data_IF_317536863276
#
_entry.id   IF_317536863276
#
_cell.length_a   1.000
_cell.length_b   1.000
_cell.length_c   1.000
_cell.angle_alpha   90.00
_cell.angle_beta   90.00
_cell.angle_gamma   90.00
#
_symmetry.space_group_name_H-M   'P 1'
#
loop_
_entity.id
_entity.type
_entity.pdbx_description
1 polymer ?
#
# COMPACT_ATOMS: atom_id res chain seq x y z
N UNK A 1 4.51 -11.08 -1.47
CA UNK A 1 4.91 -10.65 0.12
C UNK A 1 3.84 -10.61 0.45
N UNK A 2 3.18 -11.14 2.35
CA UNK A 2 1.88 -10.82 2.77
C UNK A 2 1.41 -9.51 3.23
N UNK A 3 0.55 -9.15 2.72
CA UNK A 3 -0.24 -7.98 3.56
C UNK A 3 -0.60 -8.29 5.30
N UNK A 4 -0.15 -7.40 6.04
CA UNK A 4 -0.29 -7.60 7.53
C UNK A 4 -1.01 -6.50 8.37
N UNK A 5 -0.81 -5.00 7.78
CA UNK A 5 -1.73 -3.63 7.92
C UNK A 5 -2.45 -2.96 7.06
N UNK A 6 -3.05 -2.34 6.79
CA UNK A 6 -3.90 -1.15 6.24
C UNK A 6 -4.51 0.13 7.27
N UNK A 7 -3.90 0.79 7.01
CA UNK A 7 -4.10 1.72 7.39
C UNK A 7 -4.50 3.18 6.83
N UNK A 8 -5.85 3.89 7.09
CA UNK A 8 -6.30 4.88 6.54
C UNK A 8 -5.96 6.41 6.91
N UNK A 9 -5.33 7.24 6.12
CA UNK A 9 -5.36 8.92 6.67
C UNK A 9 -6.37 9.31 6.14
N UNK A 10 -6.91 10.15 6.64
CA UNK A 10 -8.37 10.70 6.28
C UNK A 10 -7.74 12.98 6.12
N UNK A 11 -8.41 13.26 5.59
CA UNK A 11 -8.20 14.59 5.00
C UNK A 11 -9.37 15.04 6.25
N UNK A 12 -9.27 16.09 6.36
CA UNK A 12 -10.48 16.93 7.17
C UNK A 12 -11.87 17.27 6.59
N UNK A 13 -11.74 16.80 5.37
CA UNK A 13 -13.12 16.74 4.45
C UNK A 13 -13.92 15.12 4.48
N UNK A 14 -12.99 14.27 4.98
CA UNK A 14 -13.10 12.56 4.99
C UNK A 14 -12.69 11.89 3.80
N UNK A 15 -12.35 12.73 3.01
CA UNK A 15 -11.23 11.65 2.04
C UNK A 15 -9.82 11.02 2.30
N UNK A 16 -9.95 9.85 1.78
CA UNK A 16 -8.47 9.16 1.96
C UNK A 16 -7.47 10.32 1.62
N UNK A 17 -6.62 10.56 2.14
CA UNK A 17 -5.17 11.20 1.57
C UNK A 17 -3.97 10.39 1.35
N UNK A 18 -3.73 9.25 2.31
CA UNK A 18 -3.06 8.39 1.95
C UNK A 18 -3.43 6.92 2.66
N UNK A 19 -2.94 6.15 2.02
CA UNK A 19 -3.19 4.42 2.35
C UNK A 19 -1.35 4.03 3.31
N UNK A 20 -1.20 3.51 4.25
CA UNK A 20 -0.16 2.94 5.12
C UNK A 20 0.06 1.42 4.90
N UNK A 21 0.51 0.89 4.28
CA UNK A 21 0.54 -0.23 4.10
C UNK A 21 1.91 -1.33 4.47
N UNK A 22 1.46 -2.09 5.15
CA UNK A 22 2.31 -3.00 6.05
C UNK A 22 2.41 -4.27 5.17
N UNK A 23 4.29 -4.60 4.87
CA UNK A 23 3.86 -6.03 3.95
C UNK A 23 5.02 -6.94 4.82
N UNK A 24 4.85 -7.87 4.65
CA UNK A 24 5.61 -8.91 5.20
C UNK A 24 6.28 -10.08 4.40
N UNK A 25 7.62 -10.69 4.05
CA UNK A 25 8.11 -11.54 3.19
C UNK A 25 8.49 -12.59 4.55
N UNK A 26 8.18 -13.63 4.70
CA UNK A 26 8.81 -14.56 5.48
C UNK A 26 9.77 -16.00 4.86
N UNK A 27 11.37 -15.62 5.17
CA UNK A 27 12.27 -16.91 4.02
C UNK A 27 13.32 -17.54 5.57
N UNK A 28 12.46 -18.81 5.89
CA UNK A 28 13.01 -18.74 7.02
C UNK A 28 14.69 -19.16 7.37
N UNK A 29 15.35 -18.44 8.17
CA UNK A 29 15.17 -18.18 8.99
C UNK A 29 14.97 -16.65 9.10
N UNK A 30 15.28 -15.77 7.76
CA UNK A 30 15.16 -15.02 7.74
C UNK A 30 13.85 -14.16 7.31
N UNK A 31 13.60 -12.68 7.44
CA UNK A 31 11.86 -11.92 6.96
C UNK A 31 12.79 -10.87 6.62
N UNK A 32 11.70 -10.17 5.64
CA UNK A 32 11.64 -8.67 4.98
C UNK A 32 10.15 -8.21 5.85
N UNK A 33 10.44 -7.10 6.19
CA UNK A 33 9.08 -6.47 6.28
C UNK A 33 8.68 -4.85 5.44
N UNK A 34 8.40 -4.33 5.29
CA UNK A 34 8.26 -2.78 4.51
C UNK A 34 6.86 -2.34 4.78
N UNK A 35 6.98 -0.93 5.18
CA UNK A 35 5.86 -0.20 5.29
C UNK A 35 6.38 0.97 3.67
N UNK A 36 5.15 0.86 3.38
CA UNK A 36 4.69 1.31 1.90
C UNK A 36 3.35 2.35 2.19
N UNK A 37 3.84 3.96 1.97
CA UNK A 37 2.28 4.18 2.04
C UNK A 37 2.23 4.63 0.12
N UNK A 38 0.65 4.73 -0.10
CA UNK A 38 0.35 5.22 -1.64
C UNK A 38 -0.76 6.12 -0.91
N UNK A 39 -0.15 6.84 -2.61
CA UNK A 39 -0.75 8.24 -2.59
C UNK A 39 -1.71 8.23 -3.73
N UNK A 40 -2.59 9.38 -4.08
CA UNK A 40 -2.91 9.32 -5.13
C UNK A 40 -1.99 9.27 -6.64
N UNK A 41 -0.47 9.85 -6.38
CA UNK A 41 0.66 9.49 -7.48
C UNK A 41 0.69 8.20 -7.84
N UNK A 42 -0.16 7.17 -6.81
CA UNK A 42 0.58 5.60 -7.16
C UNK A 42 -0.77 5.02 -7.93
N UNK A 43 -1.63 5.85 -8.18
CA UNK A 43 -3.32 5.42 -8.74
C UNK A 43 -2.74 5.62 -10.23
N UNK A 44 -3.50 4.67 -10.82
CA UNK A 44 -3.96 4.88 -12.69
C UNK A 44 -4.97 5.39 -12.99
N UNK A 45 -5.00 6.13 -13.62
CA UNK A 45 -5.73 7.44 -14.16
C UNK A 45 -7.84 7.15 -13.85
N UNK A 46 -8.24 8.07 -13.17
CA UNK A 46 -9.50 7.47 -12.85
C UNK A 46 -9.93 6.80 -11.53
N UNK A 47 -9.32 6.32 -10.61
CA UNK A 47 -9.25 6.26 -9.48
C UNK A 47 -9.04 7.01 -8.03
N UNK A 48 -10.06 6.96 -7.21
CA UNK A 48 -9.40 7.32 -5.83
C UNK A 48 -9.00 6.12 -4.81
N UNK A 49 -8.46 6.69 -3.37
CA UNK A 49 -7.92 5.79 -2.86
C UNK A 49 -9.20 4.73 -2.26
N UNK A 50 -10.17 5.83 -2.19
CA UNK A 50 -11.41 5.18 -1.38
C UNK A 50 -12.19 3.72 -2.25
N UNK A 51 -11.93 4.11 -3.09
CA UNK A 51 -12.62 3.39 -4.23
C UNK A 51 -12.06 1.71 -4.75
N UNK A 52 -10.32 1.59 -3.87
CA UNK A 52 -9.69 0.70 -4.33
C UNK A 52 -10.09 -0.44 -2.92
N UNK A 53 -9.93 -2.12 -3.46
CA UNK A 53 -10.56 -2.58 -3.03
C UNK A 53 -9.12 -3.25 -2.35
N UNK A 54 -9.31 -4.18 -1.05
CA UNK A 54 -8.05 -4.57 0.02
C UNK A 54 -7.02 -5.13 -1.06
N UNK A 55 -7.39 -5.78 -2.38
CA UNK A 55 -6.59 -6.51 -3.24
C UNK A 55 -5.67 -5.48 -4.39
N UNK A 56 -6.44 -4.37 -4.68
CA UNK A 56 -5.81 -3.36 -5.19
C UNK A 56 -4.67 -2.49 -4.54
N UNK A 57 -5.04 -2.45 -3.09
CA UNK A 57 -3.94 -1.92 -2.12
C UNK A 57 -2.58 -2.63 -2.15
N UNK A 58 -3.26 -4.45 -2.53
CA UNK A 58 -1.58 -5.57 -1.96
C UNK A 58 -1.16 -4.84 -3.32
N UNK A 59 -1.63 -5.04 -4.17
CA UNK A 59 -1.44 -5.06 -5.82
C UNK A 59 -0.21 -3.83 -5.84
N UNK A 60 -0.70 -2.27 -5.55
CA UNK A 60 0.00 -1.35 -6.04
C UNK A 60 1.06 -1.16 -4.85
N UNK A 61 0.67 -1.54 -3.62
CA UNK A 61 1.73 -1.37 -2.39
C UNK A 61 2.91 -2.72 -3.25
N UNK A 62 2.54 -3.54 -3.46
CA UNK A 62 3.60 -4.60 -4.28
C UNK A 62 4.39 -3.77 -5.39
N UNK A 63 4.04 -3.48 -6.00
CA UNK A 63 4.47 -2.32 -7.48
C UNK A 63 5.18 -1.37 -7.06
N UNK A 64 4.56 -0.66 -6.08
CA UNK A 64 5.72 0.70 -5.58
C UNK A 64 7.05 0.17 -4.86
N UNK A 65 6.65 -1.14 -3.78
CA UNK A 65 7.74 -1.49 -3.31
C UNK A 65 9.24 -1.97 -4.24
N UNK A 66 8.57 -3.09 -5.46
CA UNK A 66 9.85 -3.00 -6.37
C UNK A 66 10.21 -2.48 -7.18
N UNK A 67 9.67 -0.87 -7.34
CA UNK A 67 10.34 0.59 -7.74
C UNK A 67 11.44 0.62 -7.13
N UNK A 68 11.11 0.44 -5.41
CA UNK A 68 12.12 1.37 -4.38
C UNK A 68 13.16 0.60 -4.35
N UNK A 69 13.16 -0.69 -4.59
CA UNK A 69 14.38 -1.56 -4.01
C UNK A 69 14.68 -2.58 -5.47
N UNK A 70 14.09 -2.35 -6.16
CA UNK A 70 14.44 -3.21 -7.59
C UNK A 70 15.37 -2.29 -8.94
#
# INVERSE_FOLDING_TARGET
MKLTNIQYNFNEDGTTQSINVSMRFDASPNYVSASIELSVADLTDSQTLDDLTRKQISDLAHAKLVKIVG
#
